data_IF_579321477471
#
_entry.id   IF_579321477471
#
_cell.length_a   1.000
_cell.length_b   1.000
_cell.length_c   1.000
_cell.angle_alpha   90.00
_cell.angle_beta   90.00
_cell.angle_gamma   90.00
#
_symmetry.space_group_name_H-M   'P 1'
#
loop_
_entity.id
_entity.type
_entity.pdbx_description
1 polymer ?
#
# COMPACT_ATOMS: atom_id res chain seq x y z
N UNK A 1 -9.54 -2.71 -5.24
CA UNK A 1 -10.28 -2.04 -6.17
C UNK A 1 -9.37 -0.67 -6.21
N UNK A 2 -9.55 0.12 -7.77
CA UNK A 2 -9.14 1.33 -7.92
C UNK A 2 -10.70 2.11 -8.08
N UNK A 3 -11.04 3.03 -7.88
CA UNK A 3 -12.04 3.69 -8.04
C UNK A 3 -11.50 5.38 -8.87
N UNK A 4 -11.57 5.96 -9.73
CA UNK A 4 -11.65 7.07 -10.37
C UNK A 4 -12.41 7.80 -10.49
N UNK A 5 -12.68 9.03 -10.00
CA UNK A 5 -13.32 10.09 -10.44
C UNK A 5 -13.68 10.07 -11.69
N UNK A 6 -14.92 10.18 -12.95
CA UNK A 6 -14.91 10.72 -13.52
C UNK A 6 -14.69 12.12 -14.38
N UNK A 7 -15.16 12.96 -12.99
CA UNK A 7 -14.70 14.68 -12.94
C UNK A 7 -12.83 15.04 -13.61
N UNK A 8 -12.10 13.34 -13.41
CA UNK A 8 -11.08 13.54 -13.88
C UNK A 8 -10.23 13.66 -15.04
N UNK A 9 -10.46 14.57 -16.08
CA UNK A 9 -9.70 14.11 -17.35
C UNK A 9 -8.60 13.46 -17.06
N UNK A 10 -8.85 12.43 -17.74
CA UNK A 10 -7.87 10.96 -17.01
C UNK A 10 -7.51 10.57 -18.40
N UNK A 11 -6.41 10.53 -18.57
CA UNK A 11 -5.55 9.59 -20.22
C UNK A 11 -5.18 8.21 -19.55
N UNK A 12 -5.41 7.23 -19.62
CA UNK A 12 -4.78 5.83 -19.52
C UNK A 12 -4.05 5.77 -20.65
N UNK A 13 -2.71 5.06 -20.21
CA UNK A 13 -1.62 5.50 -21.37
C UNK A 13 -1.28 3.59 -21.71
N UNK A 14 -1.38 2.83 -19.83
CA UNK A 14 -1.21 1.56 -20.25
C UNK A 14 -1.62 0.86 -19.20
N UNK A 15 -2.43 -0.31 -18.84
CA UNK A 15 -2.10 -1.54 -17.98
C UNK A 15 -1.67 -2.37 -18.10
N UNK A 16 -0.75 -2.80 -17.03
CA UNK A 16 -0.43 -4.36 -16.45
C UNK A 16 -0.79 -4.84 -15.50
N UNK A 17 -0.61 -5.89 -16.11
CA UNK A 17 -1.41 -7.14 -14.97
C UNK A 17 -0.72 -8.36 -14.62
N UNK A 18 -0.50 -9.27 -13.32
CA UNK A 18 0.07 -10.12 -13.65
C UNK A 18 -1.23 -11.43 -13.95
N UNK A 19 -0.57 -12.46 -13.96
CA UNK A 19 -1.34 -13.60 -14.65
C UNK A 19 -2.27 -14.20 -13.56
N UNK A 20 -1.62 -14.25 -12.05
CA UNK A 20 -2.91 -14.51 -11.34
C UNK A 20 -3.83 -13.31 -10.41
N UNK A 21 -3.68 -12.05 -11.10
CA UNK A 21 -4.41 -10.97 -10.44
C UNK A 21 -4.30 -10.53 -9.20
N UNK A 22 -2.68 -10.86 -8.78
CA UNK A 22 -2.15 -10.33 -7.54
C UNK A 22 -2.18 -8.50 -7.53
N UNK A 23 -1.63 -8.10 -8.90
CA UNK A 23 -1.49 -6.24 -8.73
C UNK A 23 -2.03 -6.45 -10.23
N UNK A 24 -2.42 -5.06 -10.06
CA UNK A 24 -2.66 -4.16 -11.49
C UNK A 24 -1.78 -2.38 -11.17
N UNK A 25 -0.94 -2.67 -12.41
CA UNK A 25 -0.62 -1.13 -12.68
C UNK A 25 -1.23 -0.44 -13.50
N UNK A 26 -1.39 1.01 -13.49
CA UNK A 26 -1.83 1.38 -14.60
C UNK A 26 -1.28 3.08 -14.29
N UNK A 27 -0.35 2.95 -15.91
CA UNK A 27 0.13 4.26 -16.36
C UNK A 27 -1.54 5.73 -16.81
N UNK A 28 -0.82 6.38 -16.49
CA UNK A 28 -1.72 7.62 -16.69
C UNK A 28 -0.93 8.41 -16.63
N UNK A 29 -2.01 10.04 -17.29
CA UNK A 29 -1.58 11.30 -17.46
C UNK A 29 -2.50 11.93 -16.90
N UNK A 30 -2.10 12.82 -15.96
CA UNK A 30 -3.33 14.04 -15.55
C UNK A 30 -2.68 15.33 -15.07
N UNK A 31 -3.53 16.72 -16.15
CA UNK A 31 -2.47 18.05 -16.39
C UNK A 31 -1.27 17.61 -16.90
N UNK A 32 -0.94 16.71 -18.18
CA UNK A 32 0.20 16.27 -18.38
C UNK A 32 1.35 15.69 -17.40
N UNK A 33 0.81 15.65 -16.89
CA UNK A 33 2.22 14.51 -15.56
C UNK A 33 1.84 13.42 -15.64
N UNK A 34 2.94 12.63 -16.02
CA UNK A 34 2.38 10.98 -15.98
C UNK A 34 2.58 10.71 -14.52
N UNK A 35 1.39 9.64 -14.22
CA UNK A 35 1.36 8.90 -12.61
C UNK A 35 1.25 7.54 -13.28
N UNK A 36 1.99 6.66 -12.22
CA UNK A 36 1.91 5.15 -11.97
C UNK A 36 1.20 5.01 -10.84
N UNK A 37 -0.24 4.18 -11.12
CA UNK A 37 -0.95 3.30 -9.84
C UNK A 37 -0.44 2.36 -9.58
N UNK A 38 0.07 1.74 -8.68
CA UNK A 38 -0.05 0.09 -8.47
C UNK A 38 -1.28 -0.34 -7.38
N UNK A 39 -1.95 -1.20 -7.90
CA UNK A 39 -2.79 -2.00 -6.65
C UNK A 39 -2.11 -2.99 -6.24
N UNK A 40 -1.74 -3.57 -5.19
CA UNK A 40 -1.47 -5.29 -5.00
C UNK A 40 -2.30 -5.96 -3.95
N UNK A 41 -2.06 -6.82 -4.31
CA UNK A 41 -3.04 -7.90 -2.85
C UNK A 41 -2.20 -8.99 -2.85
N UNK A 42 -1.68 -8.97 -1.33
CA UNK A 42 -0.45 -9.83 -1.16
C UNK A 42 -0.83 -11.16 -0.99
N UNK A 43 -0.69 -12.15 -0.85
CA UNK A 43 -1.45 -13.91 -0.15
C UNK A 43 -0.73 -13.71 1.33
N UNK A 44 -1.59 -14.10 1.64
CA UNK A 44 -1.46 -14.05 3.16
C UNK A 44 0.02 -14.75 3.72
N UNK A 45 0.10 -16.17 3.73
CA UNK A 45 1.34 -16.53 3.96
C UNK A 45 2.37 -16.39 2.65
N UNK A 46 3.67 -15.69 3.70
CA UNK A 46 4.69 -14.85 3.08
C UNK A 46 4.76 -14.33 2.40
N UNK A 47 3.81 -13.06 2.69
CA UNK A 47 3.27 -11.57 2.31
C UNK A 47 4.71 -10.80 2.08
N UNK A 48 5.48 -10.69 3.05
CA UNK A 48 6.52 -9.80 2.54
C UNK A 48 7.32 -10.03 1.83
N UNK A 49 7.73 -11.55 1.72
CA UNK A 49 8.91 -11.75 0.39
C UNK A 49 7.89 -12.03 -0.79
N UNK A 50 6.81 -12.32 -0.76
CA UNK A 50 5.79 -11.70 -1.76
C UNK A 50 5.91 -10.41 -2.42
N UNK A 51 5.62 -9.76 -1.42
CA UNK A 51 5.75 -7.80 -1.83
C UNK A 51 6.95 -7.60 -2.63
N UNK A 52 8.20 -8.16 -1.53
CA UNK A 52 9.72 -7.66 -1.71
C UNK A 52 9.72 -7.92 -3.64
N UNK A 53 9.15 -9.51 -3.45
CA UNK A 53 9.53 -9.89 -5.26
C UNK A 53 8.87 -8.85 -6.42
N UNK A 54 7.37 -8.98 -6.21
CA UNK A 54 6.66 -7.96 -6.65
C UNK A 54 7.14 -6.67 -7.27
N UNK A 55 7.67 -5.97 -5.95
CA UNK A 55 8.55 -4.58 -6.21
C UNK A 55 9.50 -4.87 -7.12
N UNK A 56 10.25 -5.77 -6.70
CA UNK A 56 11.04 -6.10 -7.98
C UNK A 56 11.11 -6.38 -9.05
N UNK A 57 9.92 -7.04 -9.66
CA UNK A 57 9.91 -7.37 -10.61
C UNK A 57 8.98 -5.74 -11.65
N UNK A 58 8.28 -5.12 -10.87
CA UNK A 58 8.26 -3.88 -11.27
C UNK A 58 9.01 -2.73 -11.13
N UNK A 59 9.75 -2.88 -10.82
CA UNK A 59 10.85 -1.67 -10.56
C UNK A 59 11.25 -0.44 -11.63
N UNK A 60 11.24 -1.53 -13.39
CA UNK A 60 11.58 -0.66 -14.11
C UNK A 60 9.98 0.00 -15.03
N UNK A 61 9.28 -0.08 -13.98
CA UNK A 61 7.67 0.08 -14.47
C UNK A 61 7.50 1.71 -13.29
N UNK A 62 8.20 1.84 -12.45
CA UNK A 62 7.75 2.08 -11.40
C UNK A 62 9.30 4.08 -10.76
N UNK A 63 8.46 4.50 -10.62
CA UNK A 63 9.35 5.76 -10.15
C UNK A 63 8.75 6.94 -9.12
N UNK A 64 9.27 7.83 -9.39
CA UNK A 64 9.13 8.76 -7.97
C UNK A 64 7.80 9.23 -8.76
N UNK A 65 6.65 9.74 -8.98
CA UNK A 65 5.38 9.81 -9.61
C UNK A 65 4.91 8.43 -9.40
N UNK A 66 5.11 7.48 -8.39
CA UNK A 66 4.09 6.20 -7.99
C UNK A 66 3.25 6.34 -7.25
N UNK A 67 2.21 5.97 -6.91
CA UNK A 67 1.18 5.53 -5.87
C UNK A 67 1.45 4.05 -5.78
N UNK A 68 2.02 3.21 -4.57
CA UNK A 68 1.27 1.88 -4.27
C UNK A 68 0.31 1.62 -3.61
N UNK A 69 -0.73 1.16 -3.56
CA UNK A 69 -1.58 0.75 -2.67
C UNK A 69 -2.11 -0.25 -2.62
N UNK A 70 -2.60 -1.24 -1.41
CA UNK A 70 -3.47 -2.40 -1.62
C UNK A 70 -3.12 -3.13 -0.11
N UNK A 71 -4.29 -4.29 -0.33
CA UNK A 71 -3.61 -5.08 0.98
C UNK A 71 -2.50 -5.72 1.26
N UNK A 72 -1.45 -5.88 1.97
CA UNK A 72 -0.20 -6.60 2.05
C UNK A 72 -0.02 -7.55 2.77
N UNK A 73 -1.27 -7.89 3.70
CA UNK A 73 -1.49 -9.10 4.54
C UNK A 73 -0.16 -9.01 5.35
N UNK A 74 0.73 -7.73 5.73
CA UNK A 74 1.27 -7.86 6.33
C UNK A 74 1.76 -6.37 7.11
N UNK A 75 1.47 -6.07 8.81
CA UNK A 75 2.26 -4.74 8.86
C UNK A 75 3.32 -4.20 8.72
N UNK A 76 3.73 -3.04 8.22
CA UNK A 76 4.76 -2.60 8.22
C UNK A 76 5.69 -1.85 8.84
N UNK A 77 4.95 -1.38 10.33
CA UNK A 77 5.39 -0.47 11.53
C UNK A 77 5.26 -1.42 12.69
N UNK A 78 5.90 -1.86 13.62
CA UNK A 78 5.78 -2.65 15.42
C UNK A 78 4.62 -2.17 16.03
N UNK A 79 4.04 -0.95 15.62
CA UNK A 79 2.73 -0.78 16.42
C UNK A 79 1.81 -1.38 16.63
N UNK A 80 1.75 -2.59 15.82
CA UNK A 80 0.11 -3.20 16.34
C UNK A 80 0.02 -5.09 16.39
N UNK A 81 1.82 -5.39 17.49
CA UNK A 81 1.62 -6.30 18.18
C UNK A 81 2.19 -5.63 19.23
N UNK A 82 1.73 -6.75 20.26
CA UNK A 82 1.93 -6.37 22.07
C UNK A 82 3.13 -7.05 21.69
N UNK A 83 3.79 -7.51 20.83
CA UNK A 83 5.68 -7.93 21.37
C UNK A 83 6.45 -6.83 20.60
N UNK A 84 6.20 -5.11 20.22
CA UNK A 84 6.75 -4.80 19.63
C UNK A 84 8.36 -5.29 18.79
N UNK A 85 7.94 -6.71 17.90
CA UNK A 85 8.93 -6.75 17.28
C UNK A 85 8.48 -6.99 15.55
N UNK A 86 9.16 -6.31 14.64
CA UNK A 86 9.28 -6.63 13.47
C UNK A 86 9.77 -7.63 12.95
N UNK A 87 9.34 -8.70 12.36
CA UNK A 87 9.70 -9.90 11.61
C UNK A 87 10.98 -9.75 10.62
N UNK A 88 11.80 -10.83 10.80
CA UNK A 88 12.89 -10.67 9.79
C UNK A 88 12.44 -10.07 8.45
N UNK A 89 11.31 -10.96 7.96
CA UNK A 89 10.92 -11.16 6.45
C UNK A 89 10.43 -9.80 6.43
N UNK A 90 9.62 -8.53 7.33
CA UNK A 90 8.75 -7.74 6.86
C UNK A 90 10.25 -6.35 7.12
N UNK A 91 11.22 -6.66 8.06
CA UNK A 91 12.28 -5.90 8.16
C UNK A 91 13.23 -5.57 6.45
N UNK A 92 12.99 -6.97 5.96
CA UNK A 92 13.69 -7.02 4.52
C UNK A 92 12.70 -6.46 3.66
N UNK A 93 11.37 -6.34 4.01
CA UNK A 93 10.80 -5.44 2.97
C UNK A 93 10.69 -4.16 3.30
N UNK A 94 10.94 -3.50 4.28
CA UNK A 94 10.88 -2.54 4.60
C UNK A 94 12.57 -1.27 3.83
N UNK A 95 13.30 -2.22 4.41
CA UNK A 95 14.71 -2.18 3.70
C UNK A 95 14.58 -1.66 2.28
N UNK A 96 13.65 -3.08 1.84
CA UNK A 96 13.72 -2.70 0.11
C UNK A 96 13.19 -1.63 -0.53
N UNK A 97 11.52 -1.15 0.53
CA UNK A 97 11.13 -0.02 0.50
C UNK A 97 11.85 1.04 0.25
N UNK A 98 13.23 1.53 1.35
CA UNK A 98 13.49 2.02 1.62
C UNK A 98 14.76 2.55 0.79
N UNK A 99 14.85 1.25 0.05
CA UNK A 99 16.11 1.99 -0.98
C UNK A 99 15.24 1.90 -2.57
N UNK A 100 14.08 1.95 -2.40
CA UNK A 100 13.14 2.09 -3.79
C UNK A 100 12.80 3.83 -3.45
N UNK A 101 13.11 4.35 -1.81
CA UNK A 101 12.91 5.23 -1.98
C UNK A 101 11.34 5.78 -1.47
N UNK A 102 10.81 4.26 -1.47
CA UNK A 102 9.03 4.74 -0.61
C UNK A 102 8.94 4.81 0.58
N UNK A 103 7.99 5.21 0.83
CA UNK A 103 7.76 5.37 2.34
C UNK A 103 5.61 5.25 2.34
N UNK A 104 5.42 4.77 3.95
CA UNK A 104 3.97 4.67 4.26
C UNK A 104 3.51 6.08 4.50
N UNK A 105 2.50 7.03 3.37
CA UNK A 105 2.36 7.89 3.60
C UNK A 105 1.25 8.46 4.92
N UNK A 106 0.76 7.13 5.60
CA UNK A 106 -0.41 7.36 6.31
C UNK A 106 0.44 7.17 7.46
N UNK A 107 1.68 6.27 7.81
CA UNK A 107 2.27 6.99 8.94
C UNK A 107 3.32 7.98 9.20
N UNK A 108 3.82 8.29 7.59
CA UNK A 108 4.17 9.68 7.29
C UNK A 108 3.43 11.14 7.94
N UNK A 109 2.00 11.36 7.57
CA UNK A 109 1.12 12.25 8.13
C UNK A 109 0.61 12.04 9.65
N UNK A 110 0.37 10.75 10.10
CA UNK A 110 -0.10 10.27 11.07
C UNK A 110 1.02 9.44 12.23
N UNK A 111 1.53 9.86 12.61
CA UNK A 111 3.19 8.93 13.15
C UNK A 111 2.67 7.91 14.36
N UNK A 112 1.74 8.42 15.13
CA UNK A 112 1.39 8.42 16.50
C UNK A 112 -0.06 7.39 16.07
N UNK A 113 -0.69 7.76 15.44
CA UNK A 113 -2.14 6.81 15.06
C UNK A 113 -2.31 5.75 15.33
N UNK A 114 -2.71 5.57 16.21
CA UNK A 114 -3.30 4.22 16.55
C UNK A 114 -4.73 3.39 15.64
N UNK A 115 -4.60 3.13 14.73
CA UNK A 115 -5.46 2.98 13.48
C UNK A 115 -5.08 1.56 12.83
N UNK A 116 -6.62 0.42 12.42
CA UNK A 116 -6.04 -0.52 12.23
C UNK A 116 -7.12 -0.69 11.17
N UNK A 117 -6.45 -1.56 10.06
CA UNK A 117 -7.41 -1.86 9.00
C UNK A 117 -7.89 -3.54 9.06
N UNK A 118 -7.34 -4.43 10.40
CA UNK A 118 -7.79 -5.44 10.63
C UNK A 118 -7.68 -6.40 11.75
N UNK A 119 -8.56 -7.11 12.25
CA UNK A 119 -8.95 -7.33 13.31
C UNK A 119 -8.80 -9.38 13.35
N UNK A 120 -7.69 -10.20 13.83
CA UNK A 120 -7.65 -11.30 13.98
C UNK A 120 -8.52 -11.91 15.26
N UNK A 121 -9.15 -12.44 14.36
CA UNK A 121 -10.18 -13.37 15.73
C UNK A 121 -9.77 -14.08 16.28
N UNK A 122 -8.82 -14.81 15.74
CA UNK A 122 -7.48 -15.87 16.33
C UNK A 122 -6.91 -15.60 17.04
N UNK A 123 -6.32 -14.18 17.25
CA UNK A 123 -5.56 -14.00 18.49
C UNK A 123 -5.73 -12.55 18.63
N UNK A 124 -7.27 -12.60 18.60
CA UNK A 124 -7.70 -11.41 19.36
C UNK A 124 -6.62 -9.81 19.27
N UNK A 125 -6.08 -9.56 18.01
CA UNK A 125 -4.90 -8.55 17.94
C UNK A 125 -5.55 -7.49 16.80
N UNK A 126 -5.20 -6.58 16.66
CA UNK A 126 -5.36 -5.48 15.37
C UNK A 126 -4.18 -5.20 14.86
N UNK A 127 -3.94 -5.34 13.57
CA UNK A 127 -3.33 -4.74 12.71
C UNK A 127 -3.81 -3.76 11.17
N UNK A 128 -2.32 -3.34 10.91
CA UNK A 128 -2.92 -2.17 9.67
C UNK A 128 -1.73 -3.06 8.38
N UNK A 129 -2.62 -3.76 7.40
CA UNK A 129 -2.43 -4.21 6.53
C UNK A 129 -2.74 -4.04 4.98
N UNK A 130 -3.58 -2.71 5.20
CA UNK A 130 -3.65 -1.99 3.75
C UNK A 130 -2.26 -0.50 4.10
N UNK A 131 -1.95 -0.74 2.82
CA UNK A 131 -1.13 0.44 2.96
C UNK A 131 -1.46 1.46 1.65
N UNK A 132 -0.73 2.95 1.91
CA UNK A 132 -0.76 3.53 0.63
C UNK A 132 1.03 4.49 0.74
N UNK A 133 1.84 3.57 -0.03
CA UNK A 133 2.85 4.16 -0.48
C UNK A 133 3.21 5.02 -1.29
N UNK A 134 3.74 6.51 -1.21
CA UNK A 134 4.40 7.60 -1.65
C UNK A 134 5.64 7.39 -1.80
N UNK A 135 6.70 7.88 -3.09
CA UNK A 135 7.94 8.30 -3.07
C UNK A 135 8.35 9.72 -2.25
N UNK A 136 9.43 9.33 -1.70
CA UNK A 136 9.71 10.27 -0.62
C UNK A 136 9.77 11.75 -1.22
N UNK A 137 10.27 11.60 -2.31
CA UNK A 137 10.42 12.95 -3.39
C UNK A 137 9.11 13.44 -3.53
N UNK A 138 7.90 13.19 -3.47
CA UNK A 138 6.55 12.97 -3.58
C UNK A 138 5.66 13.89 -2.75
N UNK A 139 6.07 13.46 -1.37
CA UNK A 139 5.57 13.32 0.27
C UNK A 139 4.74 15.04 -0.17
N UNK A 140 5.29 16.30 -0.11
CA UNK A 140 4.13 17.54 -0.19
C UNK A 140 3.64 17.63 -1.50
N UNK A 141 3.33 16.77 -2.48
CA UNK A 141 1.81 16.42 -3.28
C UNK A 141 0.58 15.75 -2.53
N UNK A 142 1.11 14.95 -1.22
CA UNK A 142 -0.43 14.66 -0.57
C UNK A 142 -0.65 16.02 0.77
N UNK A 143 -1.84 16.00 0.23
CA UNK A 143 -2.40 16.97 1.71
C UNK A 143 -3.31 16.84 2.64
N UNK A 144 -3.41 15.26 2.31
CA UNK A 144 -4.68 14.68 3.49
C UNK A 144 -4.41 12.94 3.19
N UNK A 145 -4.67 12.42 4.22
CA UNK A 145 -4.64 10.79 4.67
C UNK A 145 -5.64 10.35 5.11
N UNK A 146 -6.90 9.64 5.06
CA UNK A 146 -7.85 9.79 6.55
C UNK A 146 -7.77 7.32 5.83
N UNK A 147 -8.03 6.91 6.90
CA UNK A 147 -8.68 5.64 7.12
C UNK A 147 -10.44 6.03 7.22
N UNK A 148 -10.96 5.43 5.96
CA UNK A 148 -12.27 5.53 6.51
C UNK A 148 -13.07 4.47 7.29
N UNK A 149 -13.66 4.20 8.33
CA UNK A 149 -14.42 3.35 8.74
C UNK A 149 -15.37 2.48 7.57
N UNK A 150 -15.51 1.26 7.97
CA UNK A 150 -16.23 0.76 6.42
C UNK A 150 -18.02 0.72 7.10
N UNK A 151 -19.03 1.74 6.69
CA UNK A 151 -20.27 1.14 7.43
C UNK A 151 -20.70 -0.38 7.10
N UNK A 152 -20.23 -0.79 6.37
CA UNK A 152 -20.38 -2.79 6.16
C UNK A 152 -19.64 -3.48 7.02
N UNK A 153 -18.89 -3.16 8.41
CA UNK A 153 -18.77 -3.84 9.49
C UNK A 153 -20.16 -4.02 10.14
N UNK A 154 -20.90 -4.03 9.52
CA UNK A 154 -21.92 -4.87 10.47
C UNK A 154 -21.92 -6.35 11.07
N UNK A 155 -21.71 -6.09 12.58
CA UNK A 155 -22.45 -6.59 13.07
C UNK A 155 -22.86 -8.15 12.40
N UNK A 156 -22.23 -9.38 12.96
CA UNK A 156 -22.70 -10.55 13.07
C UNK A 156 -22.90 -10.85 14.25
N UNK A 157 -23.75 -10.59 15.50
CA UNK A 157 -24.22 -10.95 16.33
C UNK A 157 -24.03 -12.33 16.50
#
# INVERSE_FOLDING_TARGET
MILISDKIDLKIKKITRDKEGHYIMIKRSIQEEDITIVNIYAINIGAPQYLRQTLTDIKGGIGSKTIIVGDFNTPLTPWTDHQNKINKETQVLNDTLDGMDFTDIFRTFHPNAEEYTFFSSAHGTFSRIDHILGHKSNLSKFKEIEIVSSIFSSQTL
#
